data_IF_375916177999
#
_entry.id   IF_375916177999
#
_cell.length_a   1.000
_cell.length_b   1.000
_cell.length_c   1.000
_cell.angle_alpha   90.00
_cell.angle_beta   90.00
_cell.angle_gamma   90.00
#
_symmetry.space_group_name_H-M   'P 1'
#
loop_
_entity.id
_entity.type
_entity.pdbx_description
1 polymer ?
#
# COMPACT_ATOMS: atom_id res chain seq x y z
N UNK A 1 28.94 28.15 -46.03
CA UNK A 1 29.19 28.49 -44.15
C UNK A 1 27.89 29.72 -43.81
N UNK A 2 27.96 29.25 -42.58
CA UNK A 2 26.74 29.50 -41.24
C UNK A 2 25.29 29.40 -41.73
N UNK A 3 25.53 27.96 -41.13
CA UNK A 3 24.38 27.92 -40.14
C UNK A 3 22.09 27.65 -40.29
N UNK A 4 22.21 26.78 -40.40
CA UNK A 4 20.79 26.12 -40.07
C UNK A 4 20.22 25.96 -38.69
N UNK A 5 19.51 26.99 -37.86
CA UNK A 5 18.45 27.53 -37.25
C UNK A 5 18.26 25.70 -36.58
N UNK A 6 18.76 25.69 -35.32
CA UNK A 6 18.28 24.23 -34.71
C UNK A 6 16.64 24.20 -33.92
N UNK A 7 15.55 23.84 -35.04
CA UNK A 7 14.44 23.27 -34.28
C UNK A 7 14.83 21.46 -33.84
N UNK A 8 15.67 21.57 -32.68
CA UNK A 8 15.08 20.34 -31.99
C UNK A 8 14.22 19.58 -30.50
N UNK A 9 13.30 19.80 -30.91
CA UNK A 9 12.27 19.71 -30.27
C UNK A 9 12.82 18.90 -29.00
N UNK A 10 12.43 19.31 -27.88
CA UNK A 10 12.40 18.87 -25.87
C UNK A 10 11.44 17.81 -26.31
N UNK A 11 12.54 16.40 -26.16
CA UNK A 11 11.32 15.38 -26.08
C UNK A 11 12.33 14.62 -24.21
N UNK A 12 12.25 15.09 -23.66
CA UNK A 12 12.42 14.73 -22.08
C UNK A 12 11.49 13.78 -22.12
N UNK A 13 11.85 12.59 -22.64
CA UNK A 13 10.70 11.20 -21.93
C UNK A 13 11.32 10.94 -20.64
N UNK A 14 10.22 11.74 -20.23
CA UNK A 14 9.84 11.08 -18.87
C UNK A 14 9.50 10.32 -18.22
N UNK A 15 10.06 8.74 -17.97
CA UNK A 15 9.58 7.72 -17.79
C UNK A 15 9.55 7.69 -16.64
N UNK A 16 7.97 7.43 -16.41
CA UNK A 16 7.37 7.23 -14.98
C UNK A 16 8.05 5.90 -15.06
N UNK A 17 8.98 5.45 -13.73
CA UNK A 17 8.93 4.57 -13.39
C UNK A 17 7.28 3.34 -12.75
N UNK A 18 6.76 2.78 -13.63
CA UNK A 18 6.17 1.87 -13.39
C UNK A 18 6.36 0.76 -12.00
N UNK A 19 5.76 1.38 -11.40
CA UNK A 19 6.06 0.53 -10.42
C UNK A 19 5.35 -1.30 -10.45
N UNK A 20 6.33 -2.07 -10.58
CA UNK A 20 5.98 -3.50 -11.01
C UNK A 20 5.22 -3.74 -10.02
N UNK A 21 3.99 -4.16 -10.27
CA UNK A 21 2.92 -5.43 -9.62
C UNK A 21 3.44 -6.36 -9.00
N UNK A 22 3.83 -6.45 -7.55
CA UNK A 22 4.47 -7.83 -7.64
C UNK A 22 3.25 -8.23 -6.89
N UNK A 23 3.57 -9.97 -6.63
CA UNK A 23 2.62 -10.60 -6.68
C UNK A 23 2.00 -10.68 -5.08
N UNK A 24 2.97 -9.79 -4.26
CA UNK A 24 2.04 -10.00 -3.00
C UNK A 24 1.32 -8.18 -2.62
N UNK A 25 1.52 -7.49 -3.67
CA UNK A 25 0.30 -6.30 -3.86
C UNK A 25 -0.89 -7.04 -4.09
N UNK A 26 -0.83 -8.07 -4.96
CA UNK A 26 -2.37 -8.06 -5.21
C UNK A 26 -3.29 -9.53 -4.02
N UNK A 27 -2.26 -9.86 -3.00
CA UNK A 27 -2.53 -10.41 -1.61
C UNK A 27 -3.70 -9.66 -0.99
N UNK A 28 -3.16 -8.54 -1.12
CA UNK A 28 -3.75 -7.05 -0.27
C UNK A 28 -5.12 -6.82 -1.15
N UNK A 29 -5.24 -6.73 -2.13
CA UNK A 29 -6.28 -6.91 -3.30
C UNK A 29 -6.24 -5.49 -3.61
N UNK A 30 -7.64 -5.09 -3.60
CA UNK A 30 -7.91 -3.42 -3.78
C UNK A 30 -7.53 -2.27 -2.27
N UNK A 31 -6.81 -3.08 -1.44
CA UNK A 31 -6.52 -2.13 -0.25
C UNK A 31 -5.15 -0.72 -0.79
N UNK A 32 -5.70 0.37 -0.52
CA UNK A 32 -4.45 1.73 -1.09
C UNK A 32 -3.52 1.12 -0.36
N UNK A 33 -2.31 1.32 -0.88
CA UNK A 33 -0.79 1.71 -0.43
C UNK A 33 -0.48 2.77 0.26
N UNK A 34 -0.48 3.44 1.45
CA UNK A 34 0.24 4.93 0.99
C UNK A 34 1.67 5.13 0.39
N UNK A 35 1.07 6.42 -0.18
CA UNK A 35 2.53 6.91 -0.93
C UNK A 35 3.60 6.94 0.06
N UNK A 36 4.80 6.30 -0.25
CA UNK A 36 6.11 6.13 0.97
C UNK A 36 6.20 4.91 1.80
N UNK A 37 5.07 4.00 1.45
CA UNK A 37 5.39 2.66 1.79
C UNK A 37 5.77 1.88 0.86
N UNK A 38 6.45 0.83 1.20
CA UNK A 38 7.03 -0.78 0.88
C UNK A 38 6.47 -1.66 1.16
N UNK A 39 5.59 -2.66 0.65
CA UNK A 39 5.80 -3.83 1.19
C UNK A 39 6.78 -4.89 1.18
N UNK A 40 6.89 -5.26 2.22
CA UNK A 40 8.26 -6.33 2.74
C UNK A 40 7.74 -7.65 2.00
N UNK A 41 7.84 -8.56 0.68
CA UNK A 41 7.20 -9.41 0.78
C UNK A 41 7.66 -10.82 0.95
N UNK A 42 9.01 -10.80 1.50
CA UNK A 42 9.31 -11.78 2.26
C UNK A 42 8.76 -12.03 3.65
N UNK A 43 8.42 -11.31 4.03
CA UNK A 43 8.27 -11.03 5.61
C UNK A 43 6.50 -11.67 5.67
N UNK A 44 5.23 -11.64 4.92
CA UNK A 44 4.19 -11.70 4.46
C UNK A 44 3.37 -13.21 4.37
N UNK A 45 2.32 -13.55 4.51
CA UNK A 45 1.79 -14.80 3.83
C UNK A 45 0.18 -13.90 3.47
N UNK A 46 -0.41 -15.38 2.68
CA UNK A 46 -2.03 -14.93 2.69
C UNK A 46 -2.66 -16.58 2.53
N UNK A 47 -3.22 -16.81 3.04
CA UNK A 47 -4.32 -17.81 2.95
C UNK A 47 -5.08 -17.95 2.26
N UNK A 48 -6.17 -19.04 1.50
CA UNK A 48 -7.18 -18.51 0.77
C UNK A 48 -7.98 -19.72 1.47
N UNK A 49 -9.23 -19.74 1.82
CA UNK A 49 -9.61 -20.74 2.03
C UNK A 49 -11.38 -20.38 1.76
N UNK A 50 -13.10 -21.66 1.98
CA UNK A 50 -13.93 -21.29 1.61
C UNK A 50 -14.43 -20.52 2.49
N UNK A 51 -13.93 -19.91 3.65
CA UNK A 51 -14.36 -19.52 4.79
C UNK A 51 -13.88 -18.15 4.94
N UNK A 52 -13.15 -17.88 3.77
CA UNK A 52 -12.56 -16.36 3.39
C UNK A 52 -11.12 -16.42 3.20
N UNK A 53 -10.48 -15.35 3.08
CA UNK A 53 -8.76 -15.30 2.78
C UNK A 53 -8.52 -14.79 3.97
N UNK A 54 -6.81 -14.91 4.70
CA UNK A 54 -6.40 -14.20 5.64
C UNK A 54 -5.06 -13.79 5.33
N UNK A 55 -5.00 -12.59 5.00
CA UNK A 55 -3.83 -12.25 4.65
C UNK A 55 -2.79 -11.22 5.49
N UNK A 56 -1.75 -11.26 5.53
CA UNK A 56 -1.15 -10.27 6.37
C UNK A 56 0.72 -10.17 5.62
N UNK A 57 0.37 -8.33 5.41
CA UNK A 57 1.72 -8.19 4.70
C UNK A 57 2.18 -7.19 5.56
N UNK A 58 3.45 -6.66 5.40
CA UNK A 58 4.51 -5.80 6.28
C UNK A 58 4.31 -5.03 5.54
N UNK A 59 4.57 -3.56 5.64
CA UNK A 59 5.24 -2.21 5.13
C UNK A 59 6.18 -1.81 5.80
N UNK A 60 7.24 -1.68 5.42
CA UNK A 60 8.05 -0.19 5.68
C UNK A 60 7.57 1.44 5.16
N UNK A 61 7.92 1.82 5.97
CA UNK A 61 6.80 3.29 5.65
C UNK A 61 6.97 4.38 7.19
N UNK A 62 6.48 5.44 6.32
CA UNK A 62 6.75 6.73 7.20
C UNK A 62 6.37 6.19 8.73
N UNK A 63 7.26 7.09 9.71
CA UNK A 63 7.23 7.04 11.17
C UNK A 63 5.72 7.48 12.04
N UNK A 64 5.38 8.63 11.46
CA UNK A 64 4.10 9.34 12.23
C UNK A 64 3.01 8.16 12.42
N UNK A 65 2.47 7.92 12.85
CA UNK A 65 1.27 6.98 13.48
C UNK A 65 0.32 7.90 12.58
N UNK A 66 0.18 8.76 13.38
CA UNK A 66 -1.77 9.90 13.06
C UNK A 66 -1.56 10.38 11.38
N UNK A 67 -0.08 10.02 10.80
CA UNK A 67 -0.15 10.25 9.43
C UNK A 67 -0.93 9.21 8.36
N UNK A 68 -0.37 8.24 8.98
CA UNK A 68 -0.69 6.86 8.44
C UNK A 68 -1.97 6.61 8.44
N UNK A 69 -2.74 6.83 9.93
CA UNK A 69 -4.23 6.22 10.13
C UNK A 69 -4.75 7.43 9.62
N UNK A 70 -4.35 8.28 9.54
CA UNK A 70 -5.70 9.27 8.91
C UNK A 70 -5.60 8.89 7.72
N UNK A 71 -4.62 8.95 6.41
CA UNK A 71 -4.31 7.91 5.43
C UNK A 71 -5.76 6.93 5.32
N UNK A 72 -5.81 6.12 5.95
CA UNK A 72 -6.13 5.05 5.89
C UNK A 72 -8.18 4.95 6.28
N UNK A 73 -8.30 5.90 7.35
CA UNK A 73 -9.55 6.27 7.56
C UNK A 73 -9.95 7.25 6.17
N UNK A 74 -9.44 8.40 5.98
CA UNK A 74 -10.07 8.63 4.65
C UNK A 74 -10.01 7.60 3.20
N UNK A 75 -8.98 6.79 2.84
CA UNK A 75 -9.25 6.20 1.74
C UNK A 75 -9.97 5.17 1.94
N UNK A 76 -10.29 4.48 3.04
CA UNK A 76 -10.76 3.73 3.12
C UNK A 76 -12.53 3.51 3.39
N UNK A 77 -12.92 4.90 3.64
CA UNK A 77 -14.26 5.13 3.67
C UNK A 77 -14.79 5.59 2.66
N UNK A 78 -13.98 5.71 1.72
CA UNK A 78 -14.71 5.82 -0.03
C UNK A 78 -14.77 4.57 -0.75
N UNK A 79 -14.28 3.43 0.02
CA UNK A 79 -14.24 1.89 -0.32
C UNK A 79 -15.31 1.62 -0.07
N UNK A 80 -16.22 1.59 1.26
CA UNK A 80 -17.46 0.86 1.78
C UNK A 80 -16.37 0.21 3.17
N UNK A 81 -15.50 0.47 3.66
CA UNK A 81 -15.20 0.27 4.61
C UNK A 81 -15.97 0.97 6.32
N UNK A 82 -16.45 0.48 7.05
CA UNK A 82 -16.81 0.97 8.22
C UNK A 82 -15.62 0.46 9.35
N UNK A 83 -15.29 1.75 10.01
CA UNK A 83 -14.16 1.51 11.28
C UNK A 83 -13.45 2.83 11.06
N UNK A 84 -12.31 2.90 11.88
CA UNK A 84 -11.36 3.99 12.33
C UNK A 84 -9.83 3.76 12.89
N UNK A 85 -8.86 4.11 13.18
CA UNK A 85 -8.03 4.13 14.03
C UNK A 85 -7.44 3.21 14.30
N UNK A 86 -7.23 2.37 12.89
CA UNK A 86 -6.29 1.13 12.53
C UNK A 86 -7.41 -0.24 12.64
N UNK A 87 -8.46 -0.14 12.25
CA UNK A 87 -9.51 -1.68 12.47
C UNK A 87 -10.59 -0.86 11.69
N UNK A 88 -11.33 -1.80 10.98
CA UNK A 88 -12.31 -1.23 9.48
C UNK A 88 -12.75 -2.60 9.78
N UNK A 89 -14.18 -2.59 9.42
CA UNK A 89 -15.03 -3.82 8.80
C UNK A 89 -15.78 -3.48 7.26
N UNK A 90 -15.74 -4.76 6.64
CA UNK A 90 -16.59 -4.54 5.19
C UNK A 90 -17.19 -6.01 4.87
N UNK A 91 -18.26 -6.31 4.16
CA UNK A 91 -18.70 -7.55 4.08
C UNK A 91 -18.37 -8.82 4.33
N UNK A 92 -18.04 -8.49 5.87
CA UNK A 92 -17.60 -9.77 6.94
C UNK A 92 -15.98 -10.04 7.50
N UNK A 93 -15.24 -9.04 6.40
CA UNK A 93 -13.83 -8.84 6.23
C UNK A 93 -13.66 -7.93 7.44
N UNK A 94 -12.32 -8.42 8.43
CA UNK A 94 -11.64 -6.96 9.48
C UNK A 94 -10.30 -6.85 8.10
N UNK A 95 -10.07 -5.60 9.16
CA UNK A 95 -8.81 -5.13 8.52
C UNK A 95 -8.18 -4.25 9.58
N UNK A 96 -6.85 -4.85 9.54
CA UNK A 96 -6.53 -4.19 11.21
C UNK A 96 -4.72 -3.90 10.61
N UNK A 97 -4.65 -2.62 10.66
CA UNK A 97 -3.21 -1.88 10.10
C UNK A 97 -2.63 -1.48 11.79
N UNK A 98 -1.53 -1.80 12.05
CA UNK A 98 -1.00 -1.64 13.21
C UNK A 98 1.01 -1.25 13.27
N UNK A 99 1.13 -0.68 14.13
CA UNK A 99 2.78 -0.74 13.84
C UNK A 99 3.25 -1.41 14.68
N UNK A 100 4.61 -2.17 14.54
CA UNK A 100 5.80 -2.94 14.75
C UNK A 100 6.59 -2.35 15.28
N UNK A 101 6.75 -2.26 16.77
CA UNK A 101 8.59 -1.58 16.95
C UNK A 101 9.73 -3.10 16.30
N UNK A 102 10.61 -2.65 15.83
CA UNK A 102 11.75 -2.83 15.31
C UNK A 102 12.75 -1.96 15.42
N UNK A 103 14.66 -2.82 15.84
CA UNK A 103 15.12 -1.63 15.84
C UNK A 103 15.94 -0.48 14.99
N UNK A 104 15.69 -1.14 13.78
CA UNK A 104 16.24 -0.23 12.82
C UNK A 104 15.37 0.23 11.51
N UNK A 105 14.00 0.24 12.51
CA UNK A 105 13.16 1.11 11.33
C UNK A 105 11.67 0.83 11.76
N UNK A 106 10.41 1.41 10.82
CA UNK A 106 9.06 1.47 11.23
C UNK A 106 8.52 0.35 10.27
N UNK A 107 8.26 -0.79 11.10
CA UNK A 107 7.49 -1.76 10.10
C UNK A 107 6.02 -1.67 10.35
N UNK A 108 5.23 -1.34 9.32
CA UNK A 108 3.51 -1.67 9.72
C UNK A 108 2.99 -2.95 8.87
N UNK A 109 2.56 -3.39 10.02
CA UNK A 109 1.54 -4.86 9.89
C UNK A 109 0.17 -4.41 9.03
N UNK A 110 -0.37 -4.87 7.84
CA UNK A 110 -1.56 -4.75 7.41
C UNK A 110 -1.87 -6.03 7.41
N UNK A 111 -3.19 -6.74 7.91
CA UNK A 111 -3.63 -7.43 8.28
C UNK A 111 -5.34 -7.52 7.84
N UNK A 112 -5.24 -8.87 7.05
CA UNK A 112 -6.83 -8.89 6.28
C UNK A 112 -7.12 -10.06 6.83
N UNK A 113 -8.92 -10.83 7.45
CA UNK A 113 -9.42 -11.15 8.00
C UNK A 113 -10.66 -11.86 7.86
N UNK A 114 -11.85 -12.97 7.83
CA UNK A 114 -12.88 -13.06 8.19
C UNK A 114 -13.42 -12.43 9.55
N UNK A 115 -14.36 -12.18 9.86
CA UNK A 115 -14.58 -11.30 11.14
C UNK A 115 -15.30 -12.72 11.97
#
# INVERSE_FOLDING_TARGET
MLAVILCAWSMIIFGGTAAADTPQQGWVGDLPIMQGMAIEPQLGFAFDSPEGRIVQVFATGPSENASVISYYNAALAGLGWAGADGRWQRDGEVLVISQVEMASGRLWRIRLSPL
#
